data_IF_844225959741
#
_entry.id   IF_844225959741
#
_cell.length_a   1.000
_cell.length_b   1.000
_cell.length_c   1.000
_cell.angle_alpha   90.00
_cell.angle_beta   90.00
_cell.angle_gamma   90.00
#
_symmetry.space_group_name_H-M   'P 1'
#
loop_
_entity.id
_entity.type
_entity.pdbx_description
1 polymer ?
#
# COMPACT_ATOMS: atom_id res chain seq x y z
N UNK A 1 -5.90 -26.88 5.67
CA UNK A 1 -5.59 -27.74 6.43
C UNK A 1 -7.19 -28.26 6.81
N UNK A 2 -7.91 -29.07 6.87
CA UNK A 2 -8.94 -29.87 7.06
C UNK A 2 -8.89 -30.18 8.81
N UNK A 3 -9.83 -30.33 9.60
CA UNK A 3 -9.73 -30.96 10.90
C UNK A 3 -10.45 -32.62 10.69
N UNK A 4 -9.90 -33.55 10.57
CA UNK A 4 -10.59 -34.94 10.25
C UNK A 4 -10.29 -35.80 11.56
N UNK A 5 -11.88 -35.70 11.99
CA UNK A 5 -12.11 -36.51 13.24
C UNK A 5 -12.14 -38.08 12.90
N UNK A 6 -11.38 -39.22 13.55
CA UNK A 6 -11.37 -40.49 12.95
C UNK A 6 -12.98 -40.80 13.18
N UNK A 7 -12.76 -41.58 12.11
CA UNK A 7 -14.26 -42.36 12.42
C UNK A 7 -15.90 -41.11 11.97
N UNK A 8 -15.52 -39.90 11.47
CA UNK A 8 -16.77 -39.28 11.00
C UNK A 8 -16.40 -38.88 9.44
N UNK A 9 -15.55 -39.52 8.90
CA UNK A 9 -14.66 -39.17 7.45
C UNK A 9 -16.22 -38.50 6.59
N UNK A 10 -17.12 -39.56 6.60
CA UNK A 10 -18.22 -38.70 5.59
C UNK A 10 -19.08 -37.46 6.25
N UNK A 11 -19.14 -37.21 7.67
CA UNK A 11 -19.55 -36.07 7.63
C UNK A 11 -19.62 -34.57 7.24
N UNK A 12 -19.90 -33.96 7.02
CA UNK A 12 -19.50 -32.63 6.32
C UNK A 12 -19.86 -31.28 7.14
N UNK A 13 -18.65 -30.36 7.92
CA UNK A 13 -18.85 -29.35 8.83
C UNK A 13 -19.85 -28.13 8.00
N UNK A 14 -20.83 -27.78 8.29
CA UNK A 14 -21.54 -26.65 7.62
C UNK A 14 -21.16 -25.41 9.28
N UNK A 15 -20.26 -24.80 8.52
CA UNK A 15 -19.59 -23.62 8.85
C UNK A 15 -20.73 -22.29 9.33
N UNK A 16 -21.16 -22.22 10.40
CA UNK A 16 -22.42 -21.15 10.95
C UNK A 16 -21.12 -19.65 10.95
N UNK A 17 -20.61 -19.76 10.62
CA UNK A 17 -19.42 -18.11 10.17
C UNK A 17 -18.30 -18.69 9.91
N UNK A 18 -18.47 -17.15 8.62
CA UNK A 18 -16.75 -17.29 7.40
C UNK A 18 -15.78 -17.68 8.10
N UNK A 19 -14.57 -18.39 7.99
CA UNK A 19 -13.73 -18.55 7.87
C UNK A 19 -12.55 -17.35 7.06
N UNK A 20 -11.66 -17.28 8.13
CA UNK A 20 -10.94 -16.07 7.82
C UNK A 20 -10.12 -16.29 6.30
N UNK A 21 -9.72 -17.35 5.88
CA UNK A 21 -9.04 -17.81 4.72
C UNK A 21 -10.22 -18.18 3.77
N UNK A 22 -11.46 -18.20 3.89
CA UNK A 22 -12.55 -17.88 2.53
C UNK A 22 -12.52 -16.79 1.53
N UNK A 23 -12.54 -17.07 0.30
CA UNK A 23 -12.29 -16.26 -0.77
C UNK A 23 -13.82 -15.33 -0.32
N UNK A 24 -14.76 -15.63 -0.18
CA UNK A 24 -15.99 -15.06 0.18
C UNK A 24 -16.50 -14.06 1.41
N UNK A 25 -14.99 -14.22 2.35
CA UNK A 25 -14.91 -13.57 3.74
C UNK A 25 -14.86 -11.90 3.53
N UNK A 26 -14.20 -11.57 2.62
CA UNK A 26 -13.71 -10.43 2.21
C UNK A 26 -14.99 -9.38 1.75
N UNK A 27 -15.78 -10.37 1.23
CA UNK A 27 -16.74 -10.07 0.01
C UNK A 27 -18.16 -9.88 1.35
N UNK A 28 -18.28 -10.57 1.93
CA UNK A 28 -19.42 -10.39 2.90
C UNK A 28 -18.95 -9.44 3.79
N UNK A 29 -17.68 -9.44 3.72
CA UNK A 29 -17.40 -8.10 5.33
C UNK A 29 -17.58 -6.61 4.56
N UNK A 30 -17.29 -6.39 3.43
CA UNK A 30 -17.72 -5.18 2.69
C UNK A 30 -18.95 -5.08 2.12
N UNK A 31 -19.85 -6.04 2.26
CA UNK A 31 -20.99 -5.99 1.81
C UNK A 31 -22.23 -5.35 2.62
N UNK A 32 -21.51 -5.62 4.37
CA UNK A 32 -21.95 -5.93 5.61
C UNK A 32 -21.80 -4.56 5.89
N UNK A 33 -20.49 -3.77 5.64
CA UNK A 33 -20.13 -2.35 6.15
C UNK A 33 -20.89 -1.47 5.33
N UNK A 34 -20.71 -2.16 3.99
CA UNK A 34 -21.91 -1.10 3.11
C UNK A 34 -23.08 -0.63 3.64
N UNK A 35 -23.77 -1.84 3.60
CA UNK A 35 -24.75 -1.69 4.74
C UNK A 35 -25.28 -0.80 5.77
N UNK A 36 -24.28 -1.09 6.73
CA UNK A 36 -24.43 -0.34 7.78
C UNK A 36 -24.00 0.97 7.89
N UNK A 37 -23.04 1.33 6.31
CA UNK A 37 -23.26 2.41 6.08
C UNK A 37 -24.05 3.46 6.20
N UNK A 38 -25.24 2.89 5.02
CA UNK A 38 -26.26 3.24 4.66
C UNK A 38 -26.98 3.47 5.34
N UNK A 39 -27.61 2.32 6.76
CA UNK A 39 -28.18 2.19 7.38
C UNK A 39 -28.23 3.49 8.73
N UNK A 40 -26.90 4.13 8.90
CA UNK A 40 -26.56 4.78 10.00
C UNK A 40 -26.18 6.04 9.96
N UNK A 41 -26.46 6.64 8.69
CA UNK A 41 -26.20 7.74 8.56
C UNK A 41 -24.43 8.24 9.04
N UNK A 42 -23.78 7.89 9.02
CA UNK A 42 -22.51 8.05 9.57
C UNK A 42 -21.76 8.95 8.80
N UNK A 43 -21.77 10.23 9.18
CA UNK A 43 -20.65 11.37 8.16
C UNK A 43 -19.00 10.73 8.69
N UNK A 44 -18.77 10.02 8.30
CA UNK A 44 -17.44 9.43 8.33
C UNK A 44 -16.67 10.25 6.98
N UNK A 45 -16.16 11.46 7.63
CA UNK A 45 -14.77 11.98 6.32
C UNK A 45 -13.57 11.01 5.49
N UNK A 46 -13.76 9.71 6.16
CA UNK A 46 -13.14 8.74 4.89
C UNK A 46 -12.81 7.41 5.59
N UNK A 47 -13.24 6.77 4.81
CA UNK A 47 -13.34 5.03 5.05
C UNK A 47 -12.96 4.70 4.44
N UNK A 48 -11.17 3.75 4.59
CA UNK A 48 -10.66 2.72 3.34
C UNK A 48 -10.89 1.55 4.05
N UNK A 49 -10.88 0.43 3.19
CA UNK A 49 -11.10 -1.55 3.14
C UNK A 49 -10.17 -1.51 2.72
N UNK A 50 -9.60 -2.53 3.27
CA UNK A 50 -8.78 -3.16 2.45
C UNK A 50 -8.43 -4.54 3.24
N UNK A 51 -9.08 -5.28 2.57
CA UNK A 51 -8.89 -7.27 2.83
C UNK A 51 -9.47 -7.24 4.20
N UNK A 52 -8.66 -7.14 4.94
CA UNK A 52 -8.79 -7.35 6.68
C UNK A 52 -8.78 -5.97 7.75
N UNK A 53 -7.78 -5.22 6.88
CA UNK A 53 -7.79 -3.78 7.50
C UNK A 53 -9.39 -2.68 7.34
N UNK A 54 -9.46 -2.10 8.26
CA UNK A 54 -10.31 -0.99 8.02
C UNK A 54 -9.68 0.29 8.68
N UNK A 55 -9.67 1.29 7.96
CA UNK A 55 -8.78 2.52 8.31
C UNK A 55 -9.95 3.57 8.23
N UNK A 56 -10.51 4.75 9.06
CA UNK A 56 -11.32 5.59 8.75
C UNK A 56 -10.82 6.74 9.84
N UNK A 57 -11.72 7.95 9.12
CA UNK A 57 -11.05 9.18 10.29
C UNK A 57 -12.40 9.92 10.19
N UNK A 58 -12.16 10.81 11.42
CA UNK A 58 -13.61 11.52 12.00
C UNK A 58 -12.94 12.70 12.92
N UNK A 59 -13.78 13.91 12.51
CA UNK A 59 -13.33 14.83 13.09
C UNK A 59 -13.98 14.97 14.66
N UNK A 60 -14.78 14.43 14.99
CA UNK A 60 -15.58 14.08 16.36
C UNK A 60 -15.21 12.73 17.10
N UNK A 61 -14.42 12.69 18.38
CA UNK A 61 -13.91 12.05 18.93
C UNK A 61 -15.34 11.69 19.78
N UNK A 62 -16.59 11.54 20.20
CA UNK A 62 -17.17 10.75 20.88
C UNK A 62 -18.07 10.03 19.65
N UNK A 63 -18.38 10.04 18.61
CA UNK A 63 -18.64 9.49 18.01
C UNK A 63 -17.99 7.85 17.20
N UNK A 64 -16.62 8.49 18.04
CA UNK A 64 -15.57 7.74 17.46
C UNK A 64 -15.19 6.40 18.00
N UNK A 65 -15.30 6.80 19.47
CA UNK A 65 -15.69 5.96 20.06
C UNK A 65 -17.12 4.67 20.07
N UNK A 66 -18.04 5.18 19.72
CA UNK A 66 -19.31 4.68 19.30
C UNK A 66 -18.79 3.55 18.32
N UNK A 67 -18.60 3.88 17.50
CA UNK A 67 -18.43 3.29 16.15
C UNK A 67 -17.12 2.22 16.19
N UNK A 68 -15.96 2.86 16.57
CA UNK A 68 -15.46 2.02 17.41
C UNK A 68 -15.69 0.33 17.87
N UNK A 69 -16.64 1.08 19.39
CA UNK A 69 -17.25 0.09 20.28
C UNK A 69 -18.45 -1.06 18.60
N UNK A 70 -19.08 -0.33 18.27
CA UNK A 70 -20.40 -1.08 17.18
C UNK A 70 -19.44 -1.62 16.08
N UNK A 71 -18.09 -1.32 15.66
CA UNK A 71 -17.22 -2.28 14.70
C UNK A 71 -16.48 -3.14 15.49
N UNK A 72 -16.32 -3.10 16.40
CA UNK A 72 -15.47 -4.15 17.41
C UNK A 72 -15.85 -5.30 18.07
N UNK A 73 -17.40 -5.08 18.10
CA UNK A 73 -18.44 -6.31 18.17
C UNK A 73 -19.32 -6.84 17.66
N UNK A 74 -19.47 -6.03 16.40
CA UNK A 74 -20.15 -6.63 15.27
C UNK A 74 -19.10 -7.23 14.65
N UNK A 75 -18.02 -7.26 14.87
CA UNK A 75 -16.43 -7.64 13.84
C UNK A 75 -15.48 -8.23 15.07
N UNK A 76 -15.30 -9.37 15.27
CA UNK A 76 -14.12 -10.00 15.96
C UNK A 76 -12.53 -9.02 15.92
N UNK A 77 -13.12 -7.50 15.66
CA UNK A 77 -11.76 -7.10 15.17
C UNK A 77 -10.96 -6.22 15.94
N UNK A 78 -10.12 -6.41 16.41
CA UNK A 78 -8.79 -5.44 17.08
C UNK A 78 -8.78 -4.11 16.83
N UNK A 79 -9.27 -2.98 17.54
CA UNK A 79 -9.24 -1.70 17.76
C UNK A 79 -7.60 -1.07 17.80
N UNK A 80 -6.84 -0.60 16.93
CA UNK A 80 -5.29 0.39 17.08
C UNK A 80 -5.99 1.66 16.88
N UNK A 81 -5.96 2.53 18.17
CA UNK A 81 -6.25 3.68 18.41
C UNK A 81 -5.49 4.85 17.55
N UNK A 82 -4.26 4.01 17.32
CA UNK A 82 -3.62 5.21 16.43
C UNK A 82 -3.54 4.21 15.14
N UNK A 83 -3.47 4.60 13.71
CA UNK A 83 -2.65 3.18 12.36
C UNK A 83 -0.93 3.51 12.69
N UNK A 84 -0.86 2.61 13.39
CA UNK A 84 0.92 2.47 13.97
C UNK A 84 1.31 1.64 12.46
N UNK A 85 0.19 0.94 11.85
CA UNK A 85 1.14 0.11 11.19
C UNK A 85 0.03 -0.12 10.05
N UNK A 86 0.37 0.55 8.45
CA UNK A 86 -0.38 0.42 7.24
C UNK A 86 0.00 -0.61 6.33
N UNK A 87 -0.23 -1.75 5.55
CA UNK A 87 0.50 -2.29 4.62
C UNK A 87 2.27 -2.94 5.13
N UNK A 88 2.01 -3.10 6.21
CA UNK A 88 3.43 -3.18 6.85
C UNK A 88 4.61 -2.13 7.16
N UNK A 89 4.13 -0.72 6.98
CA UNK A 89 4.98 0.23 7.32
C UNK A 89 3.90 0.86 8.68
N UNK A 90 4.92 0.85 9.43
CA UNK A 90 4.94 1.90 10.74
C UNK A 90 4.83 3.02 10.76
N UNK A 91 3.36 3.50 10.58
CA UNK A 91 2.46 4.85 10.52
C UNK A 91 3.29 5.75 12.20
N UNK A 92 4.01 6.63 11.88
CA UNK A 92 4.56 7.61 12.98
C UNK A 92 2.75 8.76 13.04
N UNK A 93 2.36 8.54 13.58
CA UNK A 93 1.13 9.91 13.54
C UNK A 93 1.98 10.80 14.14
N UNK A 94 3.44 11.78 13.96
CA UNK A 94 3.42 12.80 14.45
C UNK A 94 3.20 13.52 12.96
N UNK A 95 3.36 14.69 13.52
CA UNK A 95 3.34 16.24 12.55
C UNK A 95 3.90 15.76 11.33
N UNK A 96 4.59 15.08 10.47
CA UNK A 96 4.74 14.93 9.33
C UNK A 96 5.45 13.09 8.64
N UNK A 97 5.43 12.61 10.01
CA UNK A 97 6.24 11.17 9.86
C UNK A 97 6.19 10.36 8.45
N UNK A 98 5.31 10.42 7.46
CA UNK A 98 5.20 9.32 6.28
C UNK A 98 6.98 8.70 6.02
N UNK A 99 7.64 9.78 6.52
CA UNK A 99 9.21 9.73 5.57
C UNK A 99 10.03 8.65 6.04
N UNK A 100 9.35 8.09 6.94
CA UNK A 100 10.08 6.65 7.28
C UNK A 100 10.67 5.95 6.26
N UNK A 101 10.14 5.45 5.32
CA UNK A 101 10.17 4.58 3.92
C UNK A 101 10.84 5.72 3.17
N UNK A 102 10.85 6.21 2.96
CA UNK A 102 11.21 7.43 1.63
C UNK A 102 12.75 7.43 2.36
N UNK A 103 13.10 7.76 3.73
CA UNK A 103 14.24 7.66 4.17
C UNK A 103 15.28 6.52 4.06
N UNK A 104 14.86 5.43 4.41
CA UNK A 104 15.68 4.32 4.45
C UNK A 104 15.79 3.33 2.69
N UNK A 105 14.42 3.71 1.66
CA UNK A 105 15.06 3.81 0.38
C UNK A 105 16.46 4.73 -0.15
N UNK A 106 16.42 6.18 0.04
CA UNK A 106 17.42 7.01 -0.01
C UNK A 106 18.91 6.27 0.99
N UNK A 107 18.35 6.03 1.90
CA UNK A 107 19.98 5.15 2.63
C UNK A 107 20.52 4.11 2.16
N UNK A 108 19.35 2.96 1.40
CA UNK A 108 19.55 1.67 0.59
C UNK A 108 21.04 2.28 -0.75
N UNK A 109 20.03 3.22 -1.51
CA UNK A 109 20.75 2.86 -2.73
C UNK A 109 21.59 4.59 -2.72
N UNK A 110 21.71 4.74 -1.74
CA UNK A 110 23.14 5.94 -1.84
C UNK A 110 23.05 7.30 -1.44
N UNK A 111 21.41 7.44 -1.57
CA UNK A 111 21.09 8.90 -2.19
C UNK A 111 20.68 9.69 -1.63
N UNK A 112 20.50 9.56 -0.04
CA UNK A 112 20.04 10.54 1.38
C UNK A 112 20.53 11.98 1.13
N UNK A 113 22.10 11.88 0.62
CA UNK A 113 22.76 13.24 0.90
C UNK A 113 22.71 13.76 -0.73
N UNK A 114 21.73 13.43 -1.84
CA UNK A 114 21.91 13.94 -3.04
C UNK A 114 21.34 15.20 -2.81
N UNK A 115 21.60 15.67 -4.14
CA UNK A 115 20.99 17.30 -4.20
C UNK A 115 19.26 17.14 -4.51
N UNK A 116 18.59 17.75 -4.33
CA UNK A 116 17.00 17.90 -4.90
C UNK A 116 16.70 18.22 -6.35
N UNK A 117 15.92 17.44 -7.28
CA UNK A 117 15.80 17.69 -8.47
C UNK A 117 14.21 18.35 -8.41
N UNK A 118 13.55 19.68 -8.75
CA UNK A 118 12.57 20.10 -9.28
C UNK A 118 11.59 19.14 -10.23
N UNK A 119 12.01 18.38 -11.28
CA UNK A 119 11.38 17.55 -11.99
C UNK A 119 12.04 16.03 -12.14
N UNK A 120 11.13 15.23 -12.18
CA UNK A 120 11.01 13.88 -11.96
C UNK A 120 11.65 13.02 -13.15
N UNK A 121 11.41 13.90 -14.08
CA UNK A 121 12.23 13.74 -15.53
C UNK A 121 12.80 14.92 -16.21
N UNK A 122 14.18 14.67 -17.63
CA UNK A 122 14.17 15.65 -17.99
C UNK A 122 13.36 15.49 -19.36
N UNK A 123 13.41 16.69 -19.84
CA UNK A 123 12.07 16.82 -21.02
C UNK A 123 12.07 16.70 -22.13
N UNK A 124 13.58 16.32 -22.69
CA UNK A 124 14.73 16.19 -23.74
C UNK A 124 14.24 14.64 -23.67
N UNK A 125 13.91 13.59 -23.15
CA UNK A 125 14.68 12.51 -22.49
C UNK A 125 13.10 11.73 -22.84
N UNK A 126 13.87 11.26 -24.40
CA UNK A 126 13.23 9.93 -25.07
C UNK A 126 13.47 8.62 -24.64
N UNK A 127 12.83 7.75 -23.66
CA UNK A 127 13.35 6.79 -23.17
C UNK A 127 12.39 5.79 -24.58
N UNK A 128 13.47 4.59 -24.93
CA UNK A 128 12.96 3.81 -25.69
C UNK A 128 13.35 2.42 -26.17
N UNK A 129 12.54 1.88 -26.39
CA UNK A 129 12.79 -0.08 -26.18
C UNK A 129 14.39 -0.59 -26.22
N UNK A 130 14.93 0.14 -27.61
CA UNK A 130 16.38 0.27 -28.22
C UNK A 130 16.94 0.80 -27.70
N UNK A 131 16.76 1.51 -26.44
CA UNK A 131 18.16 2.11 -25.80
C UNK A 131 19.75 1.70 -26.36
N UNK A 132 20.73 2.08 -27.03
CA UNK A 132 22.06 1.30 -26.73
C UNK A 132 22.59 1.69 -25.47
N UNK A 133 22.21 1.82 -24.31
CA UNK A 133 23.02 2.25 -23.19
C UNK A 133 23.55 0.80 -22.72
N UNK A 134 24.69 0.86 -21.77
CA UNK A 134 25.21 -0.15 -21.05
C UNK A 134 24.04 -0.72 -20.31
N UNK A 135 24.18 -2.50 -20.36
CA UNK A 135 23.19 -2.60 -19.24
C UNK A 135 23.52 -2.81 -18.19
N UNK A 136 22.64 -2.80 -16.84
CA UNK A 136 22.72 -2.54 -15.49
C UNK A 136 22.39 -4.00 -14.80
N UNK A 137 22.63 -3.76 -13.74
CA UNK A 137 21.92 -4.97 -12.47
C UNK A 137 21.04 -5.02 -12.40
N UNK A 138 20.04 -6.06 -13.20
CA UNK A 138 19.10 -6.30 -13.66
C UNK A 138 18.55 -6.46 -12.01
N UNK A 139 19.04 -6.85 -10.70
CA UNK A 139 18.40 -7.45 -9.79
C UNK A 139 18.45 -5.95 -8.77
N UNK A 140 19.97 -5.32 -9.47
CA UNK A 140 19.74 -3.71 -8.24
C UNK A 140 18.50 -2.63 -8.90
N UNK A 141 18.36 -2.82 -10.28
CA UNK A 141 17.17 -2.14 -10.83
C UNK A 141 15.76 -2.46 -10.54
N UNK A 142 15.23 -3.68 -10.43
CA UNK A 142 14.33 -4.32 -9.84
C UNK A 142 13.89 -4.07 -8.66
N UNK A 143 15.10 -3.81 -7.50
CA UNK A 143 14.77 -3.80 -6.63
C UNK A 143 14.49 -2.26 -5.67
N UNK A 144 14.94 -1.46 -6.94
CA UNK A 144 15.15 0.33 -7.07
C UNK A 144 14.09 0.31 -7.24
N UNK A 145 13.24 -0.10 -8.33
CA UNK A 145 11.95 0.12 -9.27
C UNK A 145 11.19 -0.28 -7.99
N UNK A 146 10.52 -1.12 -7.57
CA UNK A 146 10.08 -2.30 -6.61
C UNK A 146 9.69 -1.02 -5.20
N UNK A 147 10.79 -0.55 -4.78
CA UNK A 147 11.21 0.37 -3.81
C UNK A 147 10.44 1.92 -4.06
N UNK A 148 10.65 2.39 -5.53
CA UNK A 148 9.56 3.03 -5.76
C UNK A 148 8.43 3.34 -6.01
N UNK A 149 8.12 1.90 -6.69
CA UNK A 149 6.39 1.81 -6.79
C UNK A 149 5.79 1.76 -5.22
N UNK A 150 6.68 0.82 -4.08
CA UNK A 150 6.03 0.97 -2.97
C UNK A 150 5.47 2.28 -2.00
N UNK A 151 7.26 3.36 -2.68
CA UNK A 151 6.58 4.62 -1.91
C UNK A 151 5.47 5.43 -3.18
N UNK A 152 5.52 5.20 -4.32
CA UNK A 152 4.81 6.07 -4.98
C UNK A 152 3.09 5.54 -4.38
N UNK A 153 2.95 4.23 -4.01
CA UNK A 153 1.94 4.22 -3.54
C UNK A 153 1.36 4.72 -1.91
N UNK A 154 2.39 5.02 -1.17
CA UNK A 154 2.43 6.02 -0.02
C UNK A 154 2.43 7.50 0.42
N UNK A 155 2.92 8.03 -1.11
CA UNK A 155 2.53 9.36 -0.92
C UNK A 155 1.85 9.79 -2.19
N UNK A 156 0.67 10.30 -1.78
CA UNK A 156 -0.43 10.73 -3.26
C UNK A 156 -0.32 12.08 -3.23
N UNK A 157 0.75 12.72 -3.09
CA UNK A 157 1.11 14.62 -3.81
C UNK A 157 2.29 14.12 -4.75
N UNK A 158 2.46 12.82 -5.30
CA UNK A 158 3.41 12.61 -6.58
C UNK A 158 2.86 11.70 -7.95
N UNK A 159 1.64 12.15 -8.29
CA UNK A 159 0.79 11.79 -9.43
C UNK A 159 1.75 11.43 -10.78
N UNK A 160 2.63 12.64 -11.13
CA UNK A 160 3.12 12.85 -11.76
C UNK A 160 4.42 12.06 -11.87
N UNK A 161 4.92 11.75 -10.39
CA UNK A 161 5.85 10.36 -10.55
C UNK A 161 5.67 8.79 -10.96
N UNK A 162 4.33 8.84 -10.43
CA UNK A 162 3.48 7.71 -10.84
C UNK A 162 3.32 7.04 -12.31
N UNK A 163 3.41 8.07 -13.61
CA UNK A 163 3.36 7.79 -14.64
C UNK A 163 4.79 7.60 -15.07
N UNK A 164 5.70 8.43 -14.67
CA UNK A 164 7.13 8.12 -15.03
C UNK A 164 7.47 6.52 -14.13
N UNK A 165 7.09 6.21 -13.18
CA UNK A 165 7.74 5.08 -12.97
C UNK A 165 6.89 3.69 -13.40
N UNK A 166 5.67 4.12 -13.89
CA UNK A 166 5.04 2.76 -14.44
C UNK A 166 5.84 2.78 -16.02
N UNK A 167 5.99 4.07 -16.60
CA UNK A 167 6.85 3.97 -17.66
C UNK A 167 8.56 3.16 -17.66
N UNK A 168 8.67 3.14 -16.41
CA UNK A 168 10.25 2.64 -15.88
C UNK A 168 10.23 1.13 -15.66
N UNK A 169 8.54 0.83 -15.39
CA UNK A 169 8.52 -0.80 -14.59
C UNK A 169 8.08 -1.19 -16.04
N UNK A 170 8.17 -0.57 -17.54
CA UNK A 170 7.47 -1.16 -18.09
C UNK A 170 8.80 -1.57 -18.97
N UNK A 171 10.12 -1.22 -18.99
CA UNK A 171 11.60 -1.38 -19.09
C UNK A 171 12.51 -2.36 -17.67
N UNK A 172 11.72 -3.33 -17.19
CA UNK A 172 12.02 -4.23 -16.12
C UNK A 172 12.94 -5.47 -16.84
N UNK A 173 12.53 -5.72 -17.89
CA UNK A 173 13.60 -6.93 -18.52
C UNK A 173 14.69 -6.38 -18.94
N UNK A 174 14.63 -5.33 -19.17
CA UNK A 174 16.68 -5.44 -19.79
C UNK A 174 16.40 -3.44 -19.65
N UNK A 175 17.30 -3.26 -18.35
CA UNK A 175 17.40 -2.11 -17.98
C UNK A 175 18.67 -1.66 -18.90
N UNK A 176 18.68 -0.32 -19.14
CA UNK A 176 19.73 0.10 -19.52
C UNK A 176 20.41 1.03 -18.59
N UNK A 177 21.27 2.05 -18.92
CA UNK A 177 21.67 3.62 -17.97
C UNK A 177 21.00 4.21 -17.99
N UNK A 178 20.31 4.67 -19.02
CA UNK A 178 19.22 5.82 -19.23
C UNK A 178 18.25 5.72 -18.12
N UNK A 179 17.85 4.38 -18.40
CA UNK A 179 16.85 4.14 -17.21
C UNK A 179 16.96 4.18 -16.09
N UNK A 180 18.46 3.75 -15.40
CA UNK A 180 18.70 3.54 -13.88
C UNK A 180 18.91 4.98 -13.92
N UNK A 181 19.57 5.82 -14.75
CA UNK A 181 19.81 7.43 -14.26
C UNK A 181 18.54 7.93 -14.01
N UNK A 182 17.36 7.94 -14.66
CA UNK A 182 16.23 8.52 -14.55
C UNK A 182 15.43 7.86 -13.16
N UNK A 183 15.47 6.50 -12.86
CA UNK A 183 15.12 6.02 -11.38
C UNK A 183 15.97 6.93 -10.29
N UNK A 184 16.78 6.88 -10.51
CA UNK A 184 17.76 7.58 -9.66
C UNK A 184 17.17 8.88 -9.74
N UNK A 185 17.10 9.82 -10.48
CA UNK A 185 16.07 10.90 -10.84
C UNK A 185 15.03 11.12 -9.76
N UNK A 186 14.00 10.20 -10.34
CA UNK A 186 12.48 10.43 -9.19
C UNK A 186 13.24 9.75 -7.85
N UNK A 187 14.21 9.38 -7.48
CA UNK A 187 14.76 9.34 -6.12
C UNK A 187 14.85 10.78 -4.98
N UNK A 188 15.07 11.94 -6.26
CA UNK A 188 15.94 13.11 -5.95
C UNK A 188 14.83 13.91 -5.49
N UNK A 189 13.49 13.84 -6.56
CA UNK A 189 12.56 14.67 -7.02
C UNK A 189 11.70 14.99 -5.24
N UNK A 190 11.64 16.20 -5.16
CA UNK A 190 10.95 17.11 -4.05
C UNK A 190 9.45 17.28 -4.36
#
# INVERSE_FOLDING_TARGET
>A
MGFAMKGQEEKVLKFKKVLHDLKQAPRAWNSHIDKYFQDNEFVLVLVFLHVDDLIFTRNNPNLFENFNKVISCEFKMTSIWFLSYYLGLEVKQMNNDIFGYAKKVLEKFKMFDCNLVNTPMEGSLKLSKFDIGEKEDLTLFKSLVGSLRYLTSTRLDIIYVVDVVDVVCYFMEAPTSTYMKTTYRILRFD
#
